data_IF_165439830138
#
_entry.id   IF_165439830138
#
_cell.length_a   1.000
_cell.length_b   1.000
_cell.length_c   1.000
_cell.angle_alpha   90.00
_cell.angle_beta   90.00
_cell.angle_gamma   90.00
#
_symmetry.space_group_name_H-M   'P 1'
#
loop_
_entity.id
_entity.type
_entity.pdbx_description
1 polymer ?
#
# COMPACT_ATOMS: atom_id res chain seq x y z
N UNK A 1 22.22 19.99 12.50
CA UNK A 1 23.25 19.06 12.28
C UNK A 1 23.88 18.33 13.33
N UNK A 2 23.76 18.88 14.72
CA UNK A 2 24.20 18.17 15.98
C UNK A 2 22.81 17.02 16.72
N UNK A 3 21.70 17.87 16.56
CA UNK A 3 20.68 17.63 17.37
C UNK A 3 20.29 16.69 15.74
N UNK A 4 20.45 16.48 14.93
CA UNK A 4 20.02 15.39 13.78
C UNK A 4 20.66 14.50 14.08
N UNK A 5 22.08 14.74 14.64
CA UNK A 5 22.79 13.36 14.28
C UNK A 5 22.90 12.87 15.47
N UNK A 6 22.32 13.53 16.86
CA UNK A 6 21.87 12.58 17.99
C UNK A 6 20.59 11.77 18.00
N UNK A 7 19.32 12.78 17.26
CA UNK A 7 18.15 12.39 16.80
C UNK A 7 18.14 10.76 15.63
N UNK A 8 19.69 10.84 15.10
CA UNK A 8 19.61 9.46 14.08
C UNK A 8 20.48 8.30 15.00
N UNK A 9 20.59 8.81 16.25
CA UNK A 9 21.32 7.33 17.02
C UNK A 9 19.95 6.54 17.56
N UNK A 10 19.16 7.33 17.79
CA UNK A 10 17.84 6.23 18.24
C UNK A 10 17.08 6.25 16.83
N UNK A 11 17.23 6.29 15.74
CA UNK A 11 16.62 6.48 14.21
C UNK A 11 17.42 5.00 13.48
N UNK A 12 16.34 3.76 13.69
CA UNK A 12 16.25 2.55 13.18
C UNK A 12 14.75 2.30 13.04
N UNK A 13 14.75 1.25 12.36
CA UNK A 13 13.57 0.77 11.86
C UNK A 13 11.86 1.12 11.04
N UNK A 14 12.62 2.44 10.78
CA UNK A 14 11.79 3.33 10.08
C UNK A 14 10.36 3.79 10.74
N UNK A 15 10.67 4.24 12.24
CA UNK A 15 9.89 4.43 12.71
C UNK A 15 10.40 5.61 13.83
N UNK A 16 9.63 6.95 13.90
CA UNK A 16 9.62 8.00 15.10
C UNK A 16 9.43 7.76 16.30
N UNK A 17 8.36 6.79 16.36
CA UNK A 17 7.78 6.42 17.59
C UNK A 17 9.10 6.01 18.41
N UNK A 18 9.26 4.46 17.70
CA UNK A 18 10.08 3.51 18.25
C UNK A 18 11.59 4.29 18.87
N UNK A 19 11.91 5.57 17.89
CA UNK A 19 13.31 6.07 18.24
C UNK A 19 12.60 6.92 19.39
N UNK A 20 11.54 7.58 19.58
CA UNK A 20 11.00 7.87 20.84
C UNK A 20 11.13 7.43 21.96
N UNK A 21 10.61 6.09 22.31
CA UNK A 21 11.03 5.02 22.90
C UNK A 21 12.22 4.75 23.32
N UNK A 22 13.38 4.90 22.44
CA UNK A 22 14.64 4.56 22.81
C UNK A 22 14.76 5.58 23.70
N UNK A 23 14.76 6.75 23.13
CA UNK A 23 15.09 8.24 23.48
C UNK A 23 14.85 8.30 24.64
N UNK A 24 13.70 7.72 25.32
CA UNK A 24 13.45 7.73 26.84
C UNK A 24 13.70 6.63 27.94
N UNK A 25 13.81 4.85 27.03
CA UNK A 25 14.99 3.95 27.70
C UNK A 25 16.04 4.24 28.13
N UNK A 26 17.03 4.96 27.35
CA UNK A 26 18.47 5.34 27.48
C UNK A 26 18.24 6.97 28.27
N UNK A 27 17.16 7.56 28.88
CA UNK A 27 16.84 8.45 29.87
C UNK A 27 16.69 7.54 30.55
N UNK A 28 15.70 6.77 31.40
CA UNK A 28 15.91 5.90 32.44
C UNK A 28 16.65 5.45 32.78
N UNK A 29 17.72 4.93 32.20
CA UNK A 29 19.00 4.36 32.51
C UNK A 29 19.86 5.10 32.88
N UNK A 30 20.07 6.36 32.50
CA UNK A 30 21.02 8.00 32.26
C UNK A 30 20.18 8.05 34.38
N UNK A 31 18.96 7.66 34.54
CA UNK A 31 18.38 8.36 35.68
C UNK A 31 18.89 7.18 37.12
N UNK A 32 18.79 5.98 36.58
CA UNK A 32 19.48 4.91 37.69
C UNK A 32 20.99 5.32 37.56
N UNK A 33 21.70 5.78 36.95
CA UNK A 33 23.38 6.29 36.95
C UNK A 33 23.16 7.76 37.32
N UNK A 34 22.72 8.28 37.63
CA UNK A 34 22.74 10.00 38.02
C UNK A 34 23.28 10.52 37.14
N UNK A 35 23.43 10.28 35.64
CA UNK A 35 23.31 10.57 35.00
C UNK A 35 22.79 12.03 33.69
N UNK A 36 21.36 11.72 33.95
CA UNK A 36 20.09 12.57 33.07
C UNK A 36 20.70 13.76 32.72
N UNK A 37 21.64 14.92 33.48
CA UNK A 37 21.89 16.21 32.63
C UNK A 37 22.86 15.81 31.40
N UNK A 38 23.68 14.72 31.76
CA UNK A 38 24.83 14.43 30.65
C UNK A 38 23.93 13.85 29.73
N UNK A 39 23.11 13.13 29.72
CA UNK A 39 22.32 12.28 28.25
C UNK A 39 21.08 13.31 28.00
N UNK A 40 20.61 13.80 28.81
CA UNK A 40 19.92 15.06 27.79
C UNK A 40 20.70 16.10 27.27
N UNK A 41 21.73 16.40 28.12
CA UNK A 41 22.41 17.73 27.08
C UNK A 41 23.21 17.17 25.73
N UNK A 42 23.85 16.09 25.66
CA UNK A 42 24.04 15.03 24.45
C UNK A 42 23.39 14.64 23.46
N UNK A 43 22.08 14.63 23.74
CA UNK A 43 20.73 14.12 22.83
C UNK A 43 20.28 15.25 22.41
N UNK A 44 20.52 16.52 22.98
CA UNK A 44 19.24 17.56 22.75
C UNK A 44 17.75 17.19 23.24
N UNK A 45 17.97 16.74 24.42
CA UNK A 45 16.47 16.37 25.13
C UNK A 45 16.04 17.41 26.07
N UNK A 46 14.99 17.59 26.20
CA UNK A 46 14.07 18.30 27.29
C UNK A 46 14.21 17.46 28.61
N UNK A 47 14.72 17.46 29.77
CA UNK A 47 14.56 17.49 30.86
C UNK A 47 12.79 17.28 31.46
N UNK A 48 12.60 18.54 30.99
CA UNK A 48 11.37 18.51 32.09
C UNK A 48 9.96 17.45 31.01
N UNK A 49 10.15 17.70 29.72
CA UNK A 49 9.28 16.89 29.03
C UNK A 49 9.84 15.08 29.22
N UNK A 50 10.65 14.57 29.34
CA UNK A 50 10.85 13.41 29.97
C UNK A 50 10.28 13.18 31.18
N UNK A 51 10.47 13.99 32.32
CA UNK A 51 9.95 13.91 33.48
C UNK A 51 8.27 13.88 33.87
N UNK A 52 8.13 14.77 32.13
CA UNK A 52 6.69 14.66 31.99
C UNK A 52 6.09 13.58 31.33
N UNK A 53 6.51 12.77 30.55
CA UNK A 53 6.44 11.51 29.58
C UNK A 53 6.23 10.61 30.80
N UNK A 54 7.14 10.60 31.71
CA UNK A 54 7.45 9.45 32.53
C UNK A 54 6.22 9.47 33.97
N UNK A 55 6.05 10.69 34.38
CA UNK A 55 4.88 10.84 35.16
C UNK A 55 3.45 10.57 34.35
N UNK A 56 3.25 10.94 32.87
CA UNK A 56 2.53 10.39 32.13
C UNK A 56 2.34 8.41 31.96
N UNK A 57 3.02 8.22 31.52
CA UNK A 57 3.56 6.84 31.80
C UNK A 57 3.29 6.08 33.07
N UNK A 58 3.46 6.77 33.95
CA UNK A 58 2.84 6.08 35.70
C UNK A 58 1.63 5.98 35.72
N UNK A 59 1.20 6.95 35.50
CA UNK A 59 -0.79 7.71 35.51
C UNK A 59 -1.11 6.95 34.74
N UNK A 60 -1.20 6.21 33.65
CA UNK A 60 -1.96 5.76 32.28
C UNK A 60 -1.21 3.94 32.65
N UNK A 61 -0.12 3.59 33.66
CA UNK A 61 -0.11 2.25 34.16
C UNK A 61 -0.89 2.38 35.46
N UNK A 62 -0.99 3.17 36.08
CA UNK A 62 -1.72 2.96 37.18
C UNK A 62 -3.66 2.98 37.12
N UNK A 63 -4.02 3.57 35.93
CA UNK A 63 -5.16 3.93 35.38
C UNK A 63 -5.70 2.13 34.54
N UNK A 64 -4.47 1.55 33.99
CA UNK A 64 -4.43 0.29 33.60
C UNK A 64 -4.68 -0.95 34.69
N UNK A 65 -4.10 -0.63 35.83
CA UNK A 65 -3.90 -1.77 37.11
C UNK A 65 -5.20 -1.54 37.53
N UNK A 66 -5.71 -0.80 37.50
CA UNK A 66 -7.40 0.17 38.77
C UNK A 66 -8.43 -0.90 38.01
N UNK A 67 -8.44 -0.81 36.25
CA UNK A 67 -9.67 -1.42 35.34
C UNK A 67 -9.16 -2.82 35.36
N UNK A 68 -8.07 -3.51 36.23
CA UNK A 68 -8.15 -4.52 36.28
C UNK A 68 -7.12 -5.73 34.83
N UNK A 69 -6.95 -4.89 34.18
CA UNK A 69 -6.59 -5.20 32.51
C UNK A 69 -5.15 -5.68 32.89
N UNK A 70 -4.68 -5.37 33.71
CA UNK A 70 -3.32 -6.04 34.43
C UNK A 70 -2.95 -6.32 35.54
N UNK A 71 -2.05 -7.33 35.52
CA UNK A 71 -2.33 -7.93 37.39
C UNK A 71 -0.82 -7.17 38.17
N UNK A 72 -0.76 -5.69 38.12
CA UNK A 72 -0.25 -4.63 38.43
C UNK A 72 1.41 -5.37 38.77
N UNK A 73 1.87 -6.23 38.10
CA UNK A 73 3.49 -6.58 38.21
C UNK A 73 3.98 -6.27 36.93
N UNK A 74 4.85 -5.01 36.78
CA UNK A 74 5.25 -4.71 35.29
C UNK A 74 6.25 -5.44 34.82
N UNK A 75 6.83 -6.44 35.42
CA UNK A 75 7.60 -7.32 34.69
C UNK A 75 6.84 -8.77 34.15
N UNK A 76 5.78 -8.95 34.32
CA UNK A 76 5.33 -9.53 34.09
C UNK A 76 4.51 -9.24 32.20
N UNK A 77 4.06 -7.78 32.49
CA UNK A 77 3.47 -7.10 31.15
C UNK A 77 4.69 -6.77 30.18
N UNK A 78 5.69 -6.85 30.28
CA UNK A 78 7.02 -6.70 29.45
C UNK A 78 7.80 -8.08 29.65
N UNK A 79 7.15 -9.18 29.99
CA UNK A 79 8.16 -10.36 30.39
C UNK A 79 8.84 -10.94 28.65
N UNK A 80 7.53 -10.52 28.14
CA UNK A 80 8.21 -10.97 26.75
C UNK A 80 9.19 -10.57 25.66
N UNK A 81 9.49 -9.23 26.51
CA UNK A 81 11.12 -8.77 25.69
C UNK A 81 10.31 -7.26 24.55
N UNK A 82 11.05 -6.21 24.05
CA UNK A 82 10.78 -5.35 23.82
C UNK A 82 10.62 -5.56 22.00
N UNK A 83 9.12 -6.26 21.81
CA UNK A 83 8.88 -6.39 20.47
C UNK A 83 8.61 -5.57 19.82
N UNK A 84 9.78 -4.79 18.61
CA UNK A 84 9.44 -3.87 17.91
C UNK A 84 8.35 -4.00 17.18
N UNK A 85 8.16 -5.37 16.78
CA UNK A 85 6.67 -5.38 15.28
C UNK A 85 5.74 -5.40 16.26
N UNK A 86 5.52 -6.24 17.31
CA UNK A 86 4.68 -5.63 18.52
C UNK A 86 4.25 -4.11 18.65
N UNK A 87 5.29 -3.73 18.52
CA UNK A 87 4.81 -2.55 19.18
C UNK A 87 4.51 -1.25 17.91
N UNK A 88 5.13 -1.78 16.75
CA UNK A 88 4.38 -1.20 15.93
C UNK A 88 2.76 -1.70 14.94
N UNK A 89 2.83 -2.47 15.57
CA UNK A 89 1.22 -3.17 15.34
C UNK A 89 0.32 -2.05 16.16
N UNK A 90 0.61 -2.22 17.50
CA UNK A 90 -0.03 -1.63 18.49
C UNK A 90 -0.16 0.26 18.05
N UNK A 91 0.92 0.79 17.67
CA UNK A 91 0.66 2.01 17.16
C UNK A 91 -0.10 2.41 15.98
N UNK A 92 0.14 1.37 15.13
CA UNK A 92 -1.00 1.08 14.08
C UNK A 92 -2.27 1.11 14.49
N UNK A 93 -2.60 0.42 15.37
CA UNK A 93 -4.13 0.81 15.73
C UNK A 93 -4.39 1.67 16.40
N UNK A 94 -3.52 2.07 17.33
CA UNK A 94 -3.57 3.56 18.51
C UNK A 94 -3.75 5.10 17.12
N UNK A 95 -3.01 4.24 15.93
CA UNK A 95 -3.03 5.72 15.17
C UNK A 95 -4.15 5.68 13.70
N UNK A 96 -4.70 4.35 13.46
CA UNK A 96 -5.60 4.34 12.75
C UNK A 96 -6.83 5.66 13.10
N UNK A 97 -7.75 6.14 11.88
CA UNK A 97 -7.05 5.36 10.53
C UNK A 97 -5.80 6.39 9.51
N UNK A 98 -5.27 7.14 10.42
CA UNK A 98 -3.97 7.14 9.76
C UNK A 98 -2.81 6.89 9.00
N UNK A 99 -3.58 6.71 7.95
CA UNK A 99 -2.78 5.42 7.02
C UNK A 99 -2.44 6.17 5.87
N UNK A 100 -0.93 5.95 5.44
CA UNK A 100 -0.26 6.67 3.77
C UNK A 100 0.33 5.35 3.62
N UNK A 101 -0.14 4.92 2.18
CA UNK A 101 0.55 4.67 1.36
C UNK A 101 2.31 4.69 0.70
N UNK A 102 3.28 3.86 0.49
CA UNK A 102 4.26 3.76 0.07
C UNK A 102 4.39 3.40 -1.78
N UNK A 103 4.41 4.11 -2.38
CA UNK A 103 4.14 4.17 -3.89
C UNK A 103 5.61 3.63 -4.08
N UNK A 104 6.07 2.14 -4.36
CA UNK A 104 7.78 1.92 -5.03
C UNK A 104 7.77 2.91 -6.43
N UNK A 105 8.37 3.33 -6.80
CA UNK A 105 9.01 3.85 -8.08
C UNK A 105 10.09 3.23 -8.61
N UNK A 106 10.91 2.87 -9.62
CA UNK A 106 11.81 2.20 -10.10
C UNK A 106 13.17 3.03 -9.49
N UNK A 107 13.37 3.91 -9.21
CA UNK A 107 14.47 4.59 -8.27
C UNK A 107 13.77 5.64 -7.21
N UNK A 108 12.71 5.09 -6.97
CA UNK A 108 12.41 6.14 -5.88
C UNK A 108 10.94 6.15 -5.10
N UNK A 109 10.20 6.59 -4.31
CA UNK A 109 9.06 6.26 -3.21
C UNK A 109 8.17 7.80 -3.41
N UNK A 110 6.93 7.47 -3.49
CA UNK A 110 5.67 8.82 -3.43
C UNK A 110 4.93 8.67 -2.70
N UNK A 111 4.23 9.42 -1.31
CA UNK A 111 3.35 8.74 -0.22
C UNK A 111 2.48 9.53 -0.67
N UNK A 112 1.07 8.70 -0.40
CA UNK A 112 -0.29 8.79 -0.51
C UNK A 112 -0.92 8.57 0.75
N UNK A 113 -2.21 9.56 1.00
CA UNK A 113 -2.94 9.47 2.08
C UNK A 113 -4.65 9.50 1.35
N UNK A 114 -5.71 8.73 1.66
CA UNK A 114 -6.68 8.80 1.46
C UNK A 114 -7.17 10.03 1.26
N UNK A 115 -7.41 11.03 2.42
CA UNK A 115 -8.09 12.48 1.88
C UNK A 115 -7.16 13.30 0.47
N UNK A 116 -5.71 13.03 0.90
CA UNK A 116 -4.81 14.59 0.12
C UNK A 116 -4.15 14.16 -1.13
N UNK A 117 -4.41 12.70 -1.46
CA UNK A 117 -4.07 12.13 -2.37
C UNK A 117 -2.22 12.31 -2.42
N UNK A 118 -1.13 12.75 -2.49
CA UNK A 118 0.35 12.97 -2.74
C UNK A 118 0.31 13.83 -1.48
N UNK A 119 1.36 13.24 -0.56
CA UNK A 119 1.97 13.95 0.76
C UNK A 119 2.95 14.00 0.57
N UNK A 120 4.39 15.00 2.37
CA UNK A 120 5.35 14.25 2.00
C UNK A 120 5.47 14.28 3.24
N UNK A 121 6.98 13.61 3.88
CA UNK A 121 7.00 13.91 5.20
C UNK A 121 7.59 14.96 5.55
N UNK A 122 7.87 15.44 6.91
CA UNK A 122 8.40 16.87 7.40
C UNK A 122 10.33 16.43 7.64
N UNK A 123 10.40 17.28 7.26
CA UNK A 123 12.01 17.07 7.66
C UNK A 123 12.45 16.67 8.86
N UNK A 124 11.59 16.66 10.10
CA UNK A 124 12.05 16.29 11.45
C UNK A 124 11.55 14.33 11.46
N UNK A 125 11.15 14.00 10.73
CA UNK A 125 10.47 12.53 10.53
C UNK A 125 11.63 12.09 9.88
N UNK A 126 12.63 10.53 10.61
CA UNK A 126 13.11 9.62 10.28
C UNK A 126 13.09 9.26 8.98
N UNK A 127 11.81 8.75 8.52
CA UNK A 127 11.70 8.61 7.20
C UNK A 127 12.13 9.65 6.07
N UNK A 128 11.93 10.60 6.20
CA UNK A 128 12.02 11.93 5.48
C UNK A 128 13.08 12.04 4.60
N UNK A 129 14.27 11.33 5.39
CA UNK A 129 16.20 10.77 4.79
C UNK A 129 16.26 9.95 4.05
N UNK A 130 15.09 8.81 4.70
CA UNK A 130 15.11 7.35 3.73
C UNK A 130 15.05 7.71 2.34
N UNK A 131 15.45 6.76 1.31
CA UNK A 131 15.77 6.83 -0.04
C UNK A 131 15.16 5.77 -0.33
N UNK A 132 14.72 4.72 0.57
CA UNK A 132 14.31 3.61 0.22
C UNK A 132 13.15 3.40 1.68
N UNK A 133 11.46 3.02 1.36
CA UNK A 133 11.25 2.55 2.80
C UNK A 133 10.77 0.84 2.59
N UNK A 134 10.97 0.14 3.35
CA UNK A 134 11.30 -1.60 3.01
C UNK A 134 9.38 -1.89 3.72
N UNK A 135 8.64 -1.13 3.63
CA UNK A 135 7.32 -1.24 3.72
C UNK A 135 6.14 -0.67 2.89
N UNK A 136 4.78 -1.41 2.66
CA UNK A 136 3.85 -0.70 2.08
C UNK A 136 3.47 0.83 2.15
N UNK A 137 3.31 0.72 3.71
CA UNK A 137 2.27 1.43 4.88
C UNK A 137 3.31 2.51 5.58
N UNK A 138 2.78 3.54 5.98
CA UNK A 138 3.15 4.45 6.57
C UNK A 138 1.90 4.65 7.90
N UNK A 139 2.12 4.78 9.31
CA UNK A 139 0.89 5.49 9.86
C UNK A 139 1.71 6.28 10.53
N UNK A 140 0.76 7.53 10.87
CA UNK A 140 1.35 9.04 11.05
C UNK A 140 -0.08 9.58 12.07
N UNK A 141 0.16 10.29 12.94
CA UNK A 141 -0.55 10.91 14.22
C UNK A 141 -0.96 12.30 13.55
N UNK A 142 -0.27 13.07 13.06
CA UNK A 142 -0.96 14.34 12.82
C UNK A 142 -0.19 14.55 11.29
N UNK A 143 -1.36 15.41 10.91
CA UNK A 143 -1.01 16.37 9.65
C UNK A 143 -1.01 17.52 9.60
N UNK A 144 -0.20 18.56 8.69
CA UNK A 144 0.44 19.83 8.62
C UNK A 144 0.12 20.32 6.93
N UNK A 145 -0.55 20.97 6.54
CA UNK A 145 -0.71 21.90 5.63
C UNK A 145 -0.62 23.33 5.65
N UNK A 146 0.76 23.40 4.94
CA UNK A 146 0.90 24.67 4.56
C UNK A 146 1.13 24.90 3.02
N UNK A 147 2.43 25.01 2.15
CA UNK A 147 2.26 24.67 1.00
C UNK A 147 1.80 22.95 0.04
N UNK A 148 2.11 22.05 1.02
CA UNK A 148 1.74 20.87 0.83
C UNK A 148 1.51 20.36 2.12
N UNK A 149 0.95 18.96 1.76
CA UNK A 149 0.54 18.12 3.44
C UNK A 149 2.02 17.32 3.37
N UNK A 150 1.91 17.60 4.91
CA UNK A 150 3.08 17.12 5.65
C UNK A 150 2.82 15.89 6.96
N UNK A 151 3.32 14.93 7.04
CA UNK A 151 3.07 14.25 8.05
C UNK A 151 3.97 14.41 8.76
N UNK A 152 3.81 14.91 9.98
CA UNK A 152 4.81 15.09 11.27
C UNK A 152 5.60 14.08 11.79
N UNK A 153 5.29 12.79 12.15
CA UNK A 153 5.58 11.81 12.22
C UNK A 153 4.73 10.66 11.69
N UNK A 154 6.24 9.45 11.21
CA UNK A 154 5.80 8.32 10.94
C UNK A 154 6.13 6.60 11.51
N UNK A 155 5.25 5.83 11.04
CA UNK A 155 6.05 4.45 11.42
C UNK A 155 5.67 3.93 10.31
N UNK A 156 6.79 2.86 9.52
CA UNK A 156 6.44 2.04 8.89
C UNK A 156 5.96 1.04 9.08
N UNK A 157 4.48 0.09 8.48
CA UNK A 157 3.88 -1.01 8.83
C UNK A 157 3.62 -1.78 7.58
N UNK A 158 3.30 -3.02 7.87
CA UNK A 158 3.26 -4.30 7.30
C UNK A 158 1.58 -4.62 6.99
N UNK A 159 1.76 -5.43 5.32
CA UNK A 159 0.38 -5.78 5.22
C UNK A 159 -0.46 -6.58 6.46
N UNK A 160 0.52 -7.47 7.50
CA UNK A 160 0.31 -8.17 8.44
C UNK A 160 -0.40 -7.21 9.74
N UNK A 161 0.37 -6.15 9.82
CA UNK A 161 -0.03 -5.23 11.08
C UNK A 161 -1.40 -4.49 10.01
N UNK A 162 -1.21 -3.58 9.27
CA UNK A 162 -2.59 -3.47 8.64
C UNK A 162 -3.70 -3.59 8.86
N UNK A 163 -3.92 -4.97 8.47
CA UNK A 163 -4.76 -6.25 8.33
C UNK A 163 -5.70 -6.19 9.84
N UNK A 164 -4.63 -7.06 10.28
CA UNK A 164 -4.95 -7.04 11.71
C UNK A 164 -5.46 -6.28 12.64
N UNK A 165 -4.81 -4.58 12.57
CA UNK A 165 -4.63 -3.68 13.76
C UNK A 165 -5.09 -2.44 12.91
N UNK A 166 -5.51 -2.60 11.59
CA UNK A 166 -6.26 -1.15 11.28
C UNK A 166 -7.54 -1.31 11.42
N UNK A 167 -8.48 -1.41 10.44
CA UNK A 167 -9.93 -1.10 10.00
C UNK A 167 -10.84 -2.62 9.89
N UNK A 168 -11.62 -2.13 9.94
CA UNK A 168 -13.33 -3.15 8.97
C UNK A 168 -12.73 -3.93 8.35
N UNK A 169 -12.22 -4.84 7.76
CA UNK A 169 -11.74 -6.12 6.34
C UNK A 169 -13.02 -6.38 5.77
N UNK A 170 -13.34 -6.55 4.57
CA UNK A 170 -14.54 -7.09 4.04
C UNK A 170 -14.25 -7.58 3.27
N UNK A 171 -14.27 -8.89 2.44
CA UNK A 171 -14.22 -9.73 1.15
C UNK A 171 -14.13 -8.36 0.01
N UNK A 172 -13.63 -8.70 -1.24
CA UNK A 172 -12.98 -7.56 -2.09
C UNK A 172 -13.95 -8.45 -3.19
N UNK A 173 -13.76 -8.19 -4.52
CA UNK A 173 -14.57 -8.72 -5.75
C UNK A 173 -14.31 -10.36 -6.18
N UNK A 174 -12.94 -10.78 -5.64
CA UNK A 174 -11.81 -12.26 -6.26
C UNK A 174 -12.06 -12.75 -4.78
N UNK A 175 -11.57 -14.13 -4.88
CA UNK A 175 -10.70 -15.20 -4.08
C UNK A 175 -9.79 -14.11 -3.37
N UNK A 176 -9.09 -14.47 -2.17
CA UNK A 176 -7.99 -13.80 -1.76
C UNK A 176 -7.98 -12.45 -1.58
N UNK A 177 -9.07 -11.44 -2.42
CA UNK A 177 -8.87 -10.11 -2.12
C UNK A 177 -9.61 -9.66 -0.98
N UNK A 178 -9.29 -8.48 0.15
CA UNK A 178 -9.47 -8.49 0.93
C UNK A 178 -9.20 -6.69 1.14
N UNK A 179 -11.05 -5.55 1.64
CA UNK A 179 -11.19 -4.57 0.89
C UNK A 179 -10.83 -3.92 2.66
N UNK A 180 -10.96 -2.36 2.88
CA UNK A 180 -10.65 -1.71 4.39
C UNK A 180 -11.24 -0.87 3.80
N UNK A 181 -11.39 0.36 4.24
CA UNK A 181 -12.06 1.63 3.89
C UNK A 181 -12.82 1.63 2.53
N UNK A 182 -13.88 0.78 2.60
CA UNK A 182 -14.28 0.92 1.18
C UNK A 182 -13.99 0.52 -0.08
N UNK A 183 -12.45 0.19 0.17
CA UNK A 183 -11.35 -0.62 -1.13
C UNK A 183 -10.57 0.47 -1.34
N UNK A 184 -10.70 1.27 -0.49
CA UNK A 184 -9.28 2.02 -0.61
C UNK A 184 -8.44 1.58 -0.13
N UNK A 185 -8.30 1.08 0.27
CA UNK A 185 -7.03 -0.21 1.14
C UNK A 185 -7.54 -1.47 0.04
N UNK A 186 -6.66 -2.16 -0.81
CA UNK A 186 -6.82 -3.16 -1.62
C UNK A 186 -5.58 -4.54 -1.51
N UNK A 187 -5.89 -5.22 -0.34
CA UNK A 187 -4.72 -6.47 -0.29
C UNK A 187 -5.07 -7.70 -0.97
N UNK A 188 -4.21 -8.44 -1.86
CA UNK A 188 -4.68 -9.46 -3.11
C UNK A 188 -3.23 -10.42 -2.66
N UNK A 189 -3.99 -11.52 -1.81
CA UNK A 189 -3.24 -12.97 -1.41
C UNK A 189 -3.95 -14.11 -1.56
N UNK A 190 -3.21 -15.19 -1.83
CA UNK A 190 -4.41 -16.35 -1.89
C UNK A 190 -5.47 -17.17 -0.88
N UNK A 191 -6.36 -17.25 -1.65
CA UNK A 191 -7.14 -17.71 -0.72
C UNK A 191 -7.28 -17.67 0.60
N UNK A 192 -6.86 -19.13 0.45
CA UNK A 192 -6.49 -19.38 2.20
C UNK A 192 -6.16 -18.48 3.19
N UNK A 193 -5.09 -17.94 2.84
CA UNK A 193 -4.15 -16.56 3.86
C UNK A 193 -4.95 -15.41 3.76
N UNK A 194 -6.53 -15.15 2.63
CA UNK A 194 -7.58 -14.06 3.08
C UNK A 194 -8.18 -14.33 4.09
N UNK A 195 -8.28 -16.13 4.38
CA UNK A 195 -9.26 -16.18 5.61
C UNK A 195 -8.79 -16.48 6.37
N UNK A 196 -7.74 -16.61 6.71
CA UNK A 196 -6.72 -17.28 8.15
C UNK A 196 -6.71 -15.45 8.38
N UNK A 197 -6.41 -14.96 7.57
CA UNK A 197 -6.51 -12.96 8.22
C UNK A 197 -8.21 -12.82 9.31
N UNK A 198 -9.04 -12.90 8.00
CA UNK A 198 -10.12 -12.60 8.67
C UNK A 198 -10.39 -13.46 9.52
N UNK A 199 -10.02 -14.91 9.89
CA UNK A 199 -10.43 -15.56 10.92
C UNK A 199 -9.75 -14.93 12.65
N UNK A 200 -8.32 -14.55 11.88
CA UNK A 200 -7.43 -14.10 12.96
C UNK A 200 -7.78 -12.76 13.96
N UNK A 201 -8.42 -11.87 12.46
CA UNK A 201 -8.50 -10.26 12.83
C UNK A 201 -9.72 -10.55 13.78
N UNK A 202 -10.99 -11.63 13.56
CA UNK A 202 -12.48 -11.89 14.06
C UNK A 202 -12.02 -12.21 15.29
N UNK A 203 -11.11 -13.03 16.04
CA UNK A 203 -10.93 -13.49 17.16
C UNK A 203 -10.02 -12.63 17.81
N UNK A 204 -8.97 -12.16 17.35
CA UNK A 204 -8.42 -10.60 18.17
C UNK A 204 -10.12 -9.71 18.71
N UNK A 205 -10.00 -9.51 17.79
CA UNK A 205 -11.42 -8.37 18.22
C UNK A 205 -12.04 -8.93 18.83
N UNK A 206 -12.57 -10.16 19.25
CA UNK A 206 -13.40 -10.52 19.89
C UNK A 206 -12.95 -10.42 21.33
N UNK A 207 -11.25 -11.00 21.40
CA UNK A 207 -10.94 -11.31 22.46
C UNK A 207 -10.63 -9.57 23.11
N UNK A 208 -10.60 -9.01 22.53
CA UNK A 208 -10.05 -7.60 22.95
C UNK A 208 -11.31 -7.04 23.57
N UNK A 209 -12.90 -7.32 23.10
CA UNK A 209 -14.27 -6.23 23.73
C UNK A 209 -14.20 -7.83 24.71
N UNK A 210 -14.04 -8.83 24.72
CA UNK A 210 -14.35 -9.51 25.83
C UNK A 210 -13.45 -9.25 27.06
N UNK A 211 -12.18 -9.19 26.80
CA UNK A 211 -11.22 -8.63 27.25
C UNK A 211 -11.08 -7.36 28.26
N UNK A 212 -12.08 -6.19 27.64
CA UNK A 212 -12.97 -5.13 28.03
C UNK A 212 -13.79 -5.34 28.80
N UNK A 213 -14.32 -6.35 28.73
CA UNK A 213 -16.29 -6.31 29.80
C UNK A 213 -15.87 -6.79 30.57
N UNK A 214 -14.79 -8.06 30.80
CA UNK A 214 -14.29 -9.24 31.54
C UNK A 214 -12.89 -9.11 31.65
N UNK A 215 -11.92 -7.80 32.68
CA UNK A 215 -10.62 -7.49 32.42
C UNK A 215 -9.96 -8.89 33.14
N UNK A 216 -11.13 -9.53 34.45
CA UNK A 216 -10.23 -10.80 34.74
C UNK A 216 -10.38 -12.26 34.02
N UNK A 217 -10.38 -11.62 32.48
CA UNK A 217 -10.80 -12.94 31.83
C UNK A 217 -8.84 -13.76 31.60
N UNK A 218 -8.63 -14.87 31.55
CA UNK A 218 -7.82 -15.27 31.65
C UNK A 218 -7.42 -15.68 30.21
N UNK A 219 -5.70 -14.92 30.21
CA UNK A 219 -5.28 -15.07 28.40
C UNK A 219 -4.47 -16.45 28.67
N UNK A 220 -4.39 -17.45 29.31
CA UNK A 220 -3.79 -18.54 28.77
C UNK A 220 -4.33 -19.27 28.27
N UNK A 221 -5.72 -19.15 27.49
CA UNK A 221 -6.52 -20.13 26.99
C UNK A 221 -6.32 -19.40 25.62
N UNK A 222 -5.71 -17.99 25.25
CA UNK A 222 -6.00 -17.39 24.09
C UNK A 222 -4.45 -17.33 24.18
N UNK A 223 -3.06 -17.84 24.71
CA UNK A 223 -1.66 -17.73 24.43
C UNK A 223 -1.45 -18.13 23.06
N UNK A 224 -2.47 -19.45 22.26
CA UNK A 224 -2.00 -19.52 20.69
C UNK A 224 -2.37 -18.56 19.56
N UNK A 225 -3.77 -18.15 20.02
CA UNK A 225 -3.88 -16.77 18.71
C UNK A 225 -2.67 -15.57 18.78
N UNK A 226 -2.62 -15.17 20.53
CA UNK A 226 -1.80 -14.14 20.50
C UNK A 226 -0.61 -14.34 20.26
N UNK A 227 0.29 -15.43 19.74
CA UNK A 227 1.88 -16.51 19.58
C UNK A 227 1.37 -16.37 18.03
N UNK A 228 0.34 -16.79 17.10
CA UNK A 228 0.23 -16.31 15.73
C UNK A 228 0.25 -15.00 15.49
N UNK A 229 -0.78 -14.40 16.39
CA UNK A 229 -0.75 -12.52 15.61
C UNK A 229 0.86 -12.59 15.84
N UNK A 230 1.51 -12.42 16.71
CA UNK A 230 3.44 -11.92 16.67
C UNK A 230 3.81 -13.00 15.80
N UNK A 231 4.10 -14.20 15.15
CA UNK A 231 5.01 -14.84 14.45
C UNK A 231 4.43 -14.30 12.91
N UNK A 232 3.11 -13.58 12.97
CA UNK A 232 2.27 -13.18 11.37
C UNK A 232 2.84 -11.63 11.36
N UNK A 233 3.16 -10.79 12.27
CA UNK A 233 3.27 -9.35 12.34
C UNK A 233 4.74 -9.32 12.43
N UNK A 234 5.74 -10.37 12.89
CA UNK A 234 7.63 -10.41 12.67
C UNK A 234 7.74 -10.96 11.96
N UNK A 235 7.09 -11.61 10.68
CA UNK A 235 7.71 -12.78 9.97
C UNK A 235 6.81 -12.18 8.61
N UNK A 236 6.85 -11.31 8.40
CA UNK A 236 6.04 -10.58 7.17
C UNK A 236 7.10 -9.64 6.66
N UNK A 237 7.34 -10.69 5.68
CA UNK A 237 8.13 -9.53 4.18
C UNK A 237 7.98 -8.69 3.71
N UNK A 238 6.88 -8.02 4.18
CA UNK A 238 6.55 -6.35 3.50
C UNK A 238 6.89 -6.57 1.69
N UNK A 239 6.18 -8.09 1.38
CA UNK A 239 6.05 -8.05 -0.07
C UNK A 239 4.87 -7.44 -0.76
N UNK A 240 3.72 -7.07 0.30
CA UNK A 240 2.71 -6.54 0.07
C UNK A 240 3.15 -5.22 -1.00
N UNK A 241 2.34 -4.82 -2.58
CA UNK A 241 2.51 -4.27 -3.12
C UNK A 241 0.80 -3.16 -3.39
N UNK A 242 1.16 -1.86 -2.74
CA UNK A 242 -0.07 -1.39 -2.84
C UNK A 242 -1.07 -1.15 -4.17
N UNK A 243 -2.12 -1.52 -4.13
CA UNK A 243 -3.09 -1.12 -5.63
C UNK A 243 -3.65 -0.16 -5.19
N UNK A 244 -3.70 1.28 -5.86
CA UNK A 244 -4.95 2.03 -5.84
C UNK A 244 -6.06 2.14 -6.75
N UNK A 245 -7.40 2.22 -6.26
CA UNK A 245 -7.91 1.88 -7.32
C UNK A 245 -8.34 0.93 -8.79
N UNK A 246 -8.21 -0.60 -8.26
CA UNK A 246 -8.22 -1.55 -9.06
C UNK A 246 -9.67 -1.25 -9.37
N UNK A 247 -10.18 -0.66 -10.82
CA UNK A 247 -11.43 -0.87 -11.50
C UNK A 247 -11.17 -1.99 -11.76
N UNK A 248 -11.85 -2.92 -11.32
CA UNK A 248 -12.47 -4.55 -11.71
C UNK A 248 -13.25 -4.29 -12.45
N UNK A 249 -13.03 -4.66 -14.01
CA UNK A 249 -13.90 -4.59 -14.89
C UNK A 249 -15.16 -5.91 -14.50
N UNK A 250 -16.17 -4.87 -13.49
CA UNK A 250 -16.80 -5.75 -13.35
C UNK A 250 -17.96 -6.78 -14.43
N UNK A 251 -17.75 -8.27 -14.96
CA UNK A 251 -18.17 -9.08 -15.33
C UNK A 251 -19.83 -8.14 -15.50
N UNK A 252 -20.17 -7.77 -16.69
CA UNK A 252 -21.41 -7.77 -16.80
C UNK A 252 -22.38 -9.09 -16.97
N UNK A 253 -23.51 -8.42 -15.94
CA UNK A 253 -24.28 -9.76 -16.10
C UNK A 253 -25.10 -9.59 -17.09
N UNK A 254 -25.30 -10.33 -18.18
CA UNK A 254 -26.00 -9.99 -19.14
C UNK A 254 -26.93 -10.38 -18.98
N UNK A 255 -28.27 -9.10 -18.59
CA UNK A 255 -29.58 -8.99 -18.62
C UNK A 255 -29.60 -8.68 -19.66
N UNK A 256 -30.48 -9.27 -20.34
CA UNK A 256 -30.67 -9.29 -22.22
C UNK A 256 -31.80 -8.05 -21.98
N UNK A 257 -31.17 -7.25 -22.86
CA UNK A 257 -32.26 -6.60 -23.58
C UNK A 257 -31.90 -5.31 -24.26
N UNK A 258 -31.66 -5.38 -25.87
CA UNK A 258 -32.16 -4.34 -26.83
C UNK A 258 -32.32 -2.67 -26.24
N UNK A 259 -31.47 -2.26 -26.82
CA UNK A 259 -31.79 -1.18 -28.40
C UNK A 259 -30.43 -0.44 -28.87
N UNK A 260 -30.22 -0.11 -29.74
CA UNK A 260 -29.37 0.71 -30.82
C UNK A 260 -28.32 1.50 -30.67
N UNK A 261 -27.10 2.14 -31.65
CA UNK A 261 -26.53 2.63 -31.02
C UNK A 261 -26.34 4.20 -31.15
N UNK A 262 -26.40 5.29 -30.54
CA UNK A 262 -26.18 6.38 -30.35
C UNK A 262 -25.12 7.28 -30.90
N UNK A 263 -24.97 8.12 -31.40
CA UNK A 263 -24.06 8.73 -31.96
C UNK A 263 -23.58 9.74 -31.05
N UNK A 264 -22.06 9.75 -30.56
CA UNK A 264 -21.94 10.67 -29.70
C UNK A 264 -20.62 11.00 -30.25
N UNK A 265 -20.48 12.46 -30.43
CA UNK A 265 -19.39 13.43 -30.86
C UNK A 265 -18.07 13.20 -30.34
N UNK A 266 -17.11 12.80 -31.40
CA UNK A 266 -15.98 13.60 -30.84
C UNK A 266 -15.93 14.43 -31.54
N UNK A 267 -15.27 15.49 -29.74
CA UNK A 267 -14.02 16.20 -29.89
C UNK A 267 -14.39 17.33 -28.51
N UNK A 268 -13.63 17.24 -27.22
CA UNK A 268 -13.12 18.31 -26.72
C UNK A 268 -11.93 18.34 -25.87
N UNK A 269 -10.65 18.59 -26.97
CA UNK A 269 -9.18 18.52 -26.26
C UNK A 269 -9.16 19.54 -25.35
N UNK A 270 -8.72 19.47 -24.40
CA UNK A 270 -7.99 19.76 -22.99
C UNK A 270 -5.95 19.97 -23.59
N UNK A 271 -5.54 20.92 -22.89
CA UNK A 271 -4.39 21.03 -23.12
C UNK A 271 -3.46 20.28 -21.98
N UNK A 272 -3.21 19.32 -22.61
CA UNK A 272 -2.11 18.34 -21.90
C UNK A 272 -2.09 16.80 -22.65
N UNK A 273 -0.70 16.75 -22.89
CA UNK A 273 -0.23 15.74 -23.73
C UNK A 273 0.12 14.48 -22.72
N UNK A 274 -0.30 13.20 -23.75
CA UNK A 274 0.30 11.33 -23.14
C UNK A 274 -0.84 10.70 -22.45
N UNK A 275 -2.15 10.69 -22.57
CA UNK A 275 -3.02 10.21 -21.99
C UNK A 275 -2.85 8.80 -22.51
N UNK A 276 -2.92 8.36 -23.67
CA UNK A 276 -3.13 7.32 -24.31
C UNK A 276 -1.91 6.48 -24.68
N UNK A 277 -0.53 7.38 -24.88
CA UNK A 277 0.78 6.39 -24.78
C UNK A 277 1.13 5.83 -23.08
N UNK A 278 1.19 7.24 -22.28
CA UNK A 278 0.89 6.95 -20.71
C UNK A 278 0.18 5.93 -20.40
N UNK A 279 -1.32 5.85 -20.50
CA UNK A 279 -2.04 4.71 -20.48
C UNK A 279 -1.75 3.42 -20.79
N UNK A 280 -1.00 3.33 -22.07
CA UNK A 280 -0.60 2.01 -22.80
C UNK A 280 0.29 1.53 -22.33
N UNK A 281 1.79 1.96 -22.01
CA UNK A 281 2.87 1.72 -21.23
C UNK A 281 2.43 1.62 -19.85
N UNK A 282 1.41 2.02 -19.00
CA UNK A 282 1.49 1.76 -17.94
C UNK A 282 0.28 0.24 -17.50
N UNK A 283 0.03 0.20 -18.60
CA UNK A 283 -0.85 -1.33 -18.87
C UNK A 283 -0.31 -2.56 -19.32
N UNK A 284 1.05 -2.06 -20.09
CA UNK A 284 1.75 -2.88 -20.53
C UNK A 284 2.81 -3.20 -19.64
N UNK A 285 3.13 -2.40 -18.76
CA UNK A 285 3.92 -2.67 -17.29
C UNK A 285 3.37 -3.08 -16.43
N UNK A 286 2.15 -3.27 -15.61
CA UNK A 286 1.34 -3.64 -15.23
C UNK A 286 1.45 -5.37 -15.23
N UNK A 287 1.26 -5.48 -16.69
CA UNK A 287 0.80 -6.89 -16.87
C UNK A 287 1.87 -7.75 -17.32
N UNK A 288 3.38 -7.27 -16.76
CA UNK A 288 4.69 -7.37 -17.34
C UNK A 288 5.31 -7.82 -18.48
N UNK A 289 4.79 -6.89 -19.51
CA UNK A 289 5.26 -7.27 -20.75
C UNK A 289 6.31 -5.79 -20.89
N UNK A 290 7.19 -6.04 -22.01
CA UNK A 290 7.91 -5.01 -22.46
C UNK A 290 7.51 -3.42 -22.60
N UNK A 291 8.24 -2.56 -22.42
CA UNK A 291 7.96 -0.94 -22.80
C UNK A 291 7.24 -0.93 -24.42
N UNK A 292 6.43 -0.38 -24.98
CA UNK A 292 5.76 -0.42 -26.44
C UNK A 292 6.81 0.19 -26.91
N UNK A 293 7.04 -0.09 -27.97
CA UNK A 293 8.10 0.85 -29.03
C UNK A 293 7.19 1.54 -30.08
N UNK A 294 7.58 2.01 -30.89
CA UNK A 294 6.73 2.86 -31.63
C UNK A 294 7.35 3.19 -33.06
N UNK A 295 7.09 2.43 -34.21
CA UNK A 295 7.71 2.60 -35.59
C UNK A 295 6.78 3.96 -36.85
N UNK A 296 7.07 4.95 -36.60
CA UNK A 296 6.47 5.57 -37.28
C UNK A 296 6.76 5.90 -38.84
N UNK A 297 5.75 5.72 -40.08
CA UNK A 297 6.12 6.08 -41.19
C UNK A 297 5.33 7.08 -41.90
N UNK A 298 6.19 8.06 -42.54
CA UNK A 298 5.37 9.09 -43.43
C UNK A 298 4.79 8.34 -44.70
N UNK A 299 3.54 8.86 -45.08
CA UNK A 299 2.57 8.50 -46.22
C UNK A 299 2.84 9.69 -47.35
N UNK A 300 2.73 8.77 -48.89
CA UNK A 300 2.39 9.72 -49.95
C UNK A 300 1.53 11.37 -49.85
N UNK A 301 0.80 11.07 -48.70
CA UNK A 301 -0.62 12.06 -48.46
C UNK A 301 0.13 13.46 -47.64
N UNK A 302 1.44 13.28 -47.11
CA UNK A 302 1.90 14.13 -46.09
C UNK A 302 1.03 13.43 -44.44
N UNK A 303 0.80 12.71 -44.35
CA UNK A 303 0.18 11.97 -43.33
C UNK A 303 0.91 10.96 -42.66
N UNK A 304 0.76 10.78 -41.44
CA UNK A 304 1.66 9.47 -40.33
C UNK A 304 1.34 8.76 -40.08
N UNK A 305 1.62 7.39 -40.32
CA UNK A 305 0.74 6.38 -39.54
C UNK A 305 1.89 5.75 -38.81
N UNK A 306 1.51 5.32 -37.61
CA UNK A 306 2.11 4.66 -36.56
C UNK A 306 2.03 3.30 -36.26
N UNK A 307 2.80 2.54 -35.95
CA UNK A 307 2.83 1.18 -35.36
C UNK A 307 3.28 0.95 -34.18
N UNK A 308 2.68 0.56 -33.11
CA UNK A 308 3.02 0.31 -31.83
C UNK A 308 3.54 -1.25 -32.17
N UNK A 309 4.53 -1.24 -31.17
CA UNK A 309 4.96 -2.90 -31.03
C UNK A 309 5.11 -3.53 -29.56
N UNK A 310 4.45 -4.23 -28.89
CA UNK A 310 4.89 -5.21 -27.72
C UNK A 310 4.85 -6.50 -27.86
N UNK A 311 5.82 -7.34 -27.13
CA UNK A 311 5.40 -8.48 -27.16
C UNK A 311 5.01 -9.37 -28.20
N UNK A 312 5.94 -9.36 -29.34
CA UNK A 312 5.25 -10.13 -30.33
C UNK A 312 4.08 -9.44 -31.36
N UNK A 313 3.24 -8.34 -30.72
CA UNK A 313 2.41 -8.23 -31.63
C UNK A 313 2.37 -6.29 -31.79
N UNK A 314 1.85 -6.45 -32.95
CA UNK A 314 1.76 -5.04 -33.99
C UNK A 314 0.89 -4.43 -33.92
N UNK A 315 0.31 -3.10 -33.78
CA UNK A 315 -0.95 -2.78 -33.99
C UNK A 315 -0.61 -1.54 -34.43
N UNK A 316 -1.37 -1.52 -35.61
CA UNK A 316 -1.20 -0.08 -36.80
C UNK A 316 -1.97 0.75 -35.93
N UNK A 317 -2.15 2.35 -36.19
CA UNK A 317 -2.92 2.81 -35.92
C UNK A 317 -3.30 3.66 -37.20
N UNK A 318 -4.50 4.44 -37.17
CA UNK A 318 -4.83 5.12 -38.58
C UNK A 318 -3.76 6.66 -38.59
N UNK A 319 -3.89 6.85 -40.31
CA UNK A 319 -3.05 7.73 -40.74
C UNK A 319 -3.73 9.24 -39.96
N UNK A 320 -2.52 10.14 -39.72
CA UNK A 320 -2.93 11.29 -38.80
C UNK A 320 -2.15 12.25 -39.40
N UNK A 321 -2.14 13.80 -39.45
CA UNK A 321 -1.52 14.81 -39.56
C UNK A 321 -0.57 15.25 -39.18
N UNK A 322 -0.02 14.93 -38.02
CA UNK A 322 1.38 14.66 -37.26
C UNK A 322 1.86 13.60 -36.89
N UNK A 323 2.96 13.29 -37.11
CA UNK A 323 3.95 11.85 -35.51
C UNK A 323 2.78 11.70 -34.40
N UNK A 324 3.17 13.00 -33.92
CA UNK A 324 2.42 12.67 -32.48
C UNK A 324 1.23 12.32 -32.46
N UNK A 325 -0.06 12.96 -33.11
CA UNK A 325 -1.32 12.47 -33.34
C UNK A 325 -1.65 10.99 -33.52
N UNK A 326 -0.54 10.52 -34.94
CA UNK A 326 -0.62 9.32 -35.22
C UNK A 326 0.63 8.07 -34.09
N UNK A 327 1.05 8.44 -33.51
CA UNK A 327 1.62 8.04 -32.00
C UNK A 327 0.52 7.76 -30.89
N UNK A 328 -0.29 8.74 -30.47
CA UNK A 328 -1.49 8.56 -29.70
C UNK A 328 -2.54 8.04 -30.26
N UNK A 329 -3.13 7.88 -31.66
CA UNK A 329 -3.83 7.21 -32.07
C UNK A 329 -3.58 5.58 -31.92
N UNK A 330 -2.23 5.03 -32.71
CA UNK A 330 -1.56 3.77 -32.45
C UNK A 330 -2.02 3.10 -30.68
N UNK A 331 -1.62 4.04 -29.87
CA UNK A 331 -1.28 3.94 -28.62
C UNK A 331 -3.17 3.88 -28.17
N UNK A 332 -4.01 4.51 -28.21
CA UNK A 332 -5.35 4.35 -28.48
C UNK A 332 -5.98 2.82 -29.31
N UNK A 333 -5.55 2.57 -30.51
CA UNK A 333 -5.76 1.42 -30.50
C UNK A 333 -5.39 0.31 -30.28
N UNK A 334 -4.07 -0.11 -29.48
CA UNK A 334 -3.71 -1.22 -28.98
C UNK A 334 -4.59 -1.62 -27.95
N UNK A 335 -4.46 -0.05 -26.95
CA UNK A 335 -5.48 -0.38 -25.64
C UNK A 335 -6.67 -0.92 -25.91
N UNK A 336 -7.81 -0.32 -27.09
CA UNK A 336 -8.54 -0.91 -27.87
C UNK A 336 -8.85 -2.53 -27.49
N UNK A 337 -7.89 -3.11 -28.55
CA UNK A 337 -7.33 -4.35 -28.58
C UNK A 337 -7.05 -5.13 -27.18
N UNK A 338 -5.99 -4.71 -26.57
CA UNK A 338 -5.85 -5.03 -25.20
C UNK A 338 -7.70 -5.33 -24.43
N UNK A 339 -8.57 -3.89 -24.53
CA UNK A 339 -9.15 -4.33 -23.74
C UNK A 339 -10.09 -5.51 -24.66
N UNK A 340 -10.36 -5.70 -25.96
CA UNK A 340 -11.46 -6.15 -26.58
C UNK A 340 -11.10 -7.99 -27.13
N UNK A 341 -9.57 -8.13 -26.79
CA UNK A 341 -9.07 -9.55 -26.61
C UNK A 341 -9.20 -10.79 -25.37
N UNK A 342 -10.36 -10.16 -24.50
CA UNK A 342 -10.64 -10.67 -23.53
C UNK A 342 -11.78 -11.68 -23.98
N UNK A 343 -12.48 -11.37 -25.16
CA UNK A 343 -13.81 -12.02 -25.72
C UNK A 343 -13.43 -12.60 -26.85
N UNK A 344 -12.14 -13.07 -27.30
CA UNK A 344 -12.31 -13.55 -29.08
C UNK A 344 -11.13 -14.47 -28.63
N UNK A 345 -10.35 -14.94 -27.60
CA UNK A 345 -9.53 -15.76 -27.02
C UNK A 345 -10.06 -17.44 -26.88
N UNK A 346 -11.05 -17.48 -27.46
CA UNK A 346 -11.98 -18.96 -27.53
C UNK A 346 -12.63 -19.12 -28.74
N UNK A 347 -13.00 -18.20 -29.64
CA UNK A 347 -13.67 -18.87 -31.09
C UNK A 347 -12.94 -18.39 -32.24
N UNK A 348 -11.71 -17.83 -32.29
CA UNK A 348 -10.77 -17.64 -32.99
C UNK A 348 -9.71 -18.79 -33.90
N UNK A 349 -9.43 -20.03 -32.78
CA UNK A 349 -8.59 -20.90 -33.10
C UNK A 349 -9.81 -21.97 -33.68
N UNK A 350 -10.86 -22.18 -33.83
CA UNK A 350 -11.85 -22.77 -34.58
C UNK A 350 -12.43 -22.44 -36.16
N UNK A 351 -12.15 -21.46 -36.54
CA UNK A 351 -12.40 -20.49 -37.69
C UNK A 351 -11.09 -20.80 -38.64
N UNK A 352 -9.99 -21.24 -38.22
CA UNK A 352 -8.64 -21.17 -38.82
C UNK A 352 -8.22 -22.61 -39.13
N UNK A 353 -8.74 -23.52 -38.40
CA UNK A 353 -8.51 -24.80 -38.88
C UNK A 353 -9.60 -25.76 -39.12
N UNK A 354 -10.55 -24.61 -39.93
CA UNK A 354 -11.13 -25.34 -41.04
C UNK A 354 -11.39 -24.57 -42.22
N UNK A 355 -10.34 -23.59 -42.47
CA UNK A 355 -9.81 -22.92 -43.57
C UNK A 355 -8.89 -23.51 -43.96
N UNK A 356 -7.92 -24.46 -43.89
CA UNK A 356 -6.65 -24.67 -44.28
C UNK A 356 -6.71 -26.47 -44.50
N UNK A 357 -7.47 -27.05 -44.27
CA UNK A 357 -8.06 -28.35 -45.33
C UNK A 357 -8.77 -28.85 -46.41
N UNK A 358 -9.20 -27.50 -46.64
CA UNK A 358 -9.73 -28.06 -48.79
C UNK A 358 -8.41 -27.54 -49.44
N UNK A 359 -7.56 -27.55 -49.58
CA UNK A 359 -6.47 -27.85 -51.01
C UNK A 359 -5.54 -28.90 -50.24
N UNK A 360 -5.70 -29.79 -50.42
CA UNK A 360 -4.98 -30.87 -51.06
C UNK A 360 -5.59 -32.32 -51.51
N UNK A 361 -6.24 -32.19 -53.22
CA UNK A 361 -6.63 -33.36 -53.36
C UNK A 361 -6.65 -32.78 -54.85
N UNK A 362 -6.18 -32.85 -55.83
CA UNK A 362 -6.46 -33.24 -57.04
C UNK A 362 -4.87 -32.74 -58.30
N UNK A 363 -4.54 -34.01 -58.44
CA UNK A 363 -3.49 -34.13 -59.24
C UNK A 363 -2.98 -35.82 -58.93
N UNK A 364 -3.29 -36.70 -59.55
CA UNK A 364 -3.38 -37.46 -60.86
C UNK A 364 -4.43 -38.44 -61.34
#
# INVERSE_FOLDING_TARGET
>A
MLAEAAKSQFSRDHSDHLALVRAYEGWKKAEEESAVYDYCWKNFLSIQSLRAIDSLRKEFFSLLKDTGLIDGNPSICNSEGNDANLTRAVICYGMYPGICSVVHNERSFSLKTMEDGQVLLYSNSENARETKIPYPWLVFNEKIKVNSVFLRDSTACSDSTLILFGGSISKGDTDGHLKMLGGYLEFFMKPDVAEIYQTLKKELDELIQNKLLNPKVDMQAHRELLSAIRLLVSEDGCDGRFVFGHQILRPLEISALSTKPSLFSRTESGPGGDNSKSQLQTILTRAGYTVPMYKTKQLKNNKFQTTVEFNETQIMGQPCSNKKSAEKDAAAEAIQWLKGGAKESHEQVNHMSKLLKKSKKDHL
#
